data_IF_494255445056
#
_entry.id   IF_494255445056
#
_cell.length_a   1.000
_cell.length_b   1.000
_cell.length_c   1.000
_cell.angle_alpha   90.00
_cell.angle_beta   90.00
_cell.angle_gamma   90.00
#
_symmetry.space_group_name_H-M   'P 1'
#
loop_
_entity.id
_entity.type
_entity.pdbx_description
1 polymer ?
#
# COMPACT_ATOMS: atom_id res chain seq x y z
N UNK A 1 19.10 -17.86 31.77
CA UNK A 1 19.78 -16.48 31.03
C UNK A 1 18.92 -16.64 29.65
N UNK A 2 18.03 -16.12 29.62
CA UNK A 2 16.82 -16.31 28.36
C UNK A 2 17.28 -15.05 27.97
N UNK A 3 18.27 -14.50 26.97
CA UNK A 3 18.12 -13.41 26.10
C UNK A 3 16.93 -12.89 25.78
N UNK A 4 16.13 -11.97 25.55
CA UNK A 4 15.24 -11.74 25.26
C UNK A 4 15.59 -11.40 24.04
N UNK A 5 15.94 -11.08 22.82
CA UNK A 5 16.22 -10.67 22.16
C UNK A 5 15.07 -9.57 21.63
N UNK A 6 15.18 -8.48 21.94
CA UNK A 6 14.55 -7.05 21.13
C UNK A 6 14.22 -7.24 20.04
N UNK A 7 13.09 -7.15 19.49
CA UNK A 7 12.32 -7.01 18.46
C UNK A 7 13.04 -6.09 17.59
N UNK A 8 13.24 -6.33 16.23
CA UNK A 8 13.73 -5.27 15.52
C UNK A 8 12.53 -4.30 15.31
N UNK A 9 12.78 -2.94 15.34
CA UNK A 9 12.30 -2.26 15.22
C UNK A 9 12.22 -1.36 13.20
N UNK A 10 11.06 -1.42 13.82
CA UNK A 10 10.38 -1.05 11.93
C UNK A 10 11.07 0.15 12.46
N UNK A 11 11.69 1.28 11.31
CA UNK A 11 12.07 2.44 11.58
C UNK A 11 11.94 2.71 9.91
N UNK A 12 10.41 3.67 10.14
CA UNK A 12 10.09 4.93 8.66
C UNK A 12 8.93 4.18 8.51
N UNK A 13 8.30 5.86 8.07
CA UNK A 13 6.98 5.86 7.85
C UNK A 13 6.53 5.54 6.27
N UNK A 14 5.39 4.28 6.70
CA UNK A 14 4.95 3.83 5.55
C UNK A 14 3.07 4.71 4.77
N UNK A 15 3.40 4.98 3.76
CA UNK A 15 1.73 5.84 3.57
C UNK A 15 0.88 5.27 3.88
N UNK A 16 0.90 3.88 4.11
CA UNK A 16 -0.74 3.12 4.04
C UNK A 16 -0.91 2.80 5.33
N UNK A 17 0.21 2.70 6.24
CA UNK A 17 0.52 1.53 7.59
C UNK A 17 0.36 2.65 8.71
N UNK A 18 -0.55 2.71 9.72
CA UNK A 18 -0.53 2.67 11.02
C UNK A 18 0.32 2.21 12.05
N UNK A 19 0.60 0.94 12.06
CA UNK A 19 1.25 0.19 13.10
C UNK A 19 1.83 -1.03 12.66
N UNK A 20 2.79 -0.77 11.48
CA UNK A 20 3.95 -1.75 11.23
C UNK A 20 4.41 -2.34 11.97
N UNK A 21 3.94 -4.19 11.94
CA UNK A 21 5.09 -4.54 13.03
C UNK A 21 5.90 -5.84 11.85
N UNK A 22 6.79 -6.36 12.96
CA UNK A 22 7.75 -7.56 11.80
C UNK A 22 7.15 -8.72 11.93
N UNK A 23 6.96 -9.59 10.72
CA UNK A 23 6.27 -10.93 10.70
C UNK A 23 7.13 -11.76 11.87
N UNK A 24 6.49 -11.69 12.83
CA UNK A 24 7.18 -12.89 13.85
C UNK A 24 6.18 -14.33 13.83
N UNK A 25 7.09 -15.60 13.73
CA UNK A 25 6.19 -17.14 14.00
C UNK A 25 5.61 -16.98 14.80
N UNK A 26 6.36 -16.87 16.26
CA UNK A 26 5.72 -16.85 17.19
C UNK A 26 4.69 -16.04 17.89
N UNK A 27 4.26 -14.79 17.48
CA UNK A 27 3.68 -13.75 18.02
C UNK A 27 2.49 -13.55 16.80
N UNK A 28 2.78 -14.73 15.77
CA UNK A 28 1.17 -14.32 15.17
C UNK A 28 0.69 -15.69 14.53
N UNK A 29 1.69 -16.99 14.64
CA UNK A 29 1.10 -17.96 14.50
C UNK A 29 -0.32 -18.26 14.65
N UNK A 30 -0.79 -17.47 15.19
CA UNK A 30 -2.63 -18.43 15.74
C UNK A 30 -3.57 -17.41 14.99
N UNK A 31 -2.94 -16.20 14.20
CA UNK A 31 -3.88 -14.87 13.57
C UNK A 31 -3.46 -15.97 12.10
N UNK A 32 -4.71 -14.60 11.43
CA UNK A 32 -5.18 -15.40 10.13
C UNK A 32 -5.31 -14.02 9.14
N UNK A 33 -5.86 -13.94 7.71
CA UNK A 33 -6.52 -12.67 7.41
C UNK A 33 -8.16 -13.56 7.51
N UNK A 34 -8.43 -12.20 7.58
CA UNK A 34 -10.19 -12.07 7.44
C UNK A 34 -10.23 -11.34 5.88
N UNK A 35 -11.52 -11.91 5.06
CA UNK A 35 -11.49 -11.41 3.75
C UNK A 35 -12.29 -9.94 3.88
N UNK A 36 -12.32 -9.14 4.36
CA UNK A 36 -12.67 -7.47 4.59
C UNK A 36 -14.44 -7.54 3.70
N UNK A 37 -15.10 -6.98 4.16
CA UNK A 37 -16.44 -6.82 3.39
C UNK A 37 -15.67 -5.84 2.37
N UNK A 38 -14.98 -4.96 2.42
CA UNK A 38 -14.82 -3.89 1.37
C UNK A 38 -13.46 -4.06 1.07
N UNK A 39 -12.81 -4.51 0.18
CA UNK A 39 -11.65 -5.00 0.21
C UNK A 39 -10.59 -3.93 0.26
N UNK A 40 -10.79 -3.19 -0.76
CA UNK A 40 -10.08 -1.62 -0.71
C UNK A 40 -10.72 -0.04 0.00
N UNK A 41 -11.45 -0.42 0.68
CA UNK A 41 -11.70 0.61 1.61
C UNK A 41 -10.43 1.49 2.20
N UNK A 42 -9.32 0.22 2.63
CA UNK A 42 -8.37 1.07 3.32
C UNK A 42 -7.90 2.10 2.39
N UNK A 43 -7.69 2.29 1.39
CA UNK A 43 -7.02 2.97 -0.07
C UNK A 43 -8.25 4.60 -0.45
N UNK A 44 -9.51 4.20 0.09
CA UNK A 44 -10.66 4.80 -0.65
C UNK A 44 -10.31 6.33 -0.12
N UNK A 45 -9.39 7.27 0.66
CA UNK A 45 -8.83 8.31 0.91
C UNK A 45 -7.58 9.24 0.52
N UNK A 46 -6.91 8.18 -0.45
CA UNK A 46 -5.42 8.49 -1.13
C UNK A 46 -5.69 9.03 -2.39
N UNK A 47 -4.78 10.12 -2.48
CA UNK A 47 -5.03 10.94 -3.98
C UNK A 47 -3.64 9.89 -4.65
N UNK A 48 -2.79 9.48 -4.51
CA UNK A 48 -1.45 9.01 -5.17
C UNK A 48 -0.73 7.70 -4.40
N UNK A 49 -0.46 6.72 -5.23
CA UNK A 49 0.28 5.63 -4.74
C UNK A 49 1.69 5.50 -4.99
N UNK A 50 2.86 4.71 -4.35
CA UNK A 50 3.88 4.77 -4.97
C UNK A 50 4.24 3.07 -6.12
N UNK A 51 4.61 3.87 -6.98
CA UNK A 51 4.97 2.08 -7.98
C UNK A 51 5.90 2.18 -8.60
N UNK A 52 6.38 1.31 -8.37
CA UNK A 52 8.07 0.21 -9.17
C UNK A 52 7.93 0.57 -10.69
N UNK A 53 9.20 1.10 -10.87
CA UNK A 53 9.69 1.25 -12.76
C UNK A 53 8.90 0.16 -13.52
N UNK A 54 8.85 -0.72 -13.07
CA UNK A 54 8.38 -2.10 -13.47
C UNK A 54 7.18 -2.35 -14.04
N UNK A 55 6.28 -1.50 -12.96
CA UNK A 55 4.56 -1.01 -13.10
C UNK A 55 4.64 -0.20 -13.94
N UNK A 56 5.34 1.15 -14.29
CA UNK A 56 4.68 2.00 -14.82
C UNK A 56 4.36 1.70 -16.37
N UNK A 57 5.00 1.08 -17.36
CA UNK A 57 4.22 0.92 -19.01
C UNK A 57 2.47 0.14 -18.35
N UNK A 58 2.19 -0.81 -17.25
CA UNK A 58 0.79 -0.52 -17.36
C UNK A 58 0.12 -0.06 -16.33
N UNK A 59 0.90 0.90 -15.69
CA UNK A 59 -0.25 1.81 -14.23
C UNK A 59 -0.47 3.13 -15.82
N UNK A 60 0.76 3.35 -16.60
CA UNK A 60 0.27 5.00 -17.30
C UNK A 60 -0.67 4.57 -17.93
N UNK A 61 -1.83 2.96 -18.78
CA UNK A 61 -2.62 2.91 -19.41
C UNK A 61 -4.20 3.25 -18.41
N UNK A 62 -3.83 3.62 -17.02
CA UNK A 62 -4.81 3.73 -16.51
C UNK A 62 -4.86 5.20 -15.28
N UNK A 63 -3.09 5.10 -15.16
CA UNK A 63 -3.70 6.58 -14.30
C UNK A 63 -2.20 7.41 -14.93
N UNK A 64 -2.20 8.79 -14.86
CA UNK A 64 -1.26 9.76 -14.78
C UNK A 64 -0.13 9.06 -13.66
N UNK A 65 1.43 8.78 -14.48
CA UNK A 65 2.41 8.81 -13.50
C UNK A 65 3.07 10.16 -13.00
N UNK A 66 3.25 10.61 -12.12
CA UNK A 66 3.96 11.47 -11.43
C UNK A 66 5.39 11.39 -10.55
N UNK A 67 6.27 12.31 -10.47
CA UNK A 67 7.81 12.09 -9.65
C UNK A 67 7.98 13.06 -9.16
N UNK A 68 8.07 12.87 -7.09
CA UNK A 68 7.81 13.39 -6.31
C UNK A 68 8.95 14.93 -6.22
N UNK A 69 10.58 14.39 -6.58
CA UNK A 69 11.25 15.43 -7.17
C UNK A 69 12.40 15.27 -7.76
N UNK A 70 13.03 16.07 -8.88
CA UNK A 70 14.25 15.59 -9.47
C UNK A 70 15.20 14.89 -8.66
N UNK A 71 16.02 15.06 -7.48
CA UNK A 71 17.13 14.84 -7.03
C UNK A 71 16.55 13.63 -6.32
N UNK A 72 15.26 13.25 -6.00
CA UNK A 72 14.87 11.64 -5.19
C UNK A 72 13.69 11.26 -6.17
N UNK A 73 14.02 10.55 -7.32
CA UNK A 73 12.59 10.52 -7.93
C UNK A 73 11.58 9.23 -7.63
N UNK A 74 10.55 9.51 -6.97
CA UNK A 74 9.84 8.63 -6.55
C UNK A 74 8.46 8.32 -7.19
N UNK A 75 8.76 7.65 -8.18
CA UNK A 75 7.28 7.21 -9.48
C UNK A 75 5.80 6.87 -8.08
N UNK A 76 4.60 7.99 -8.39
CA UNK A 76 3.26 7.69 -7.91
C UNK A 76 2.42 7.90 -9.19
N UNK A 77 1.47 6.95 -9.15
CA UNK A 77 0.08 6.33 -9.57
C UNK A 77 -0.75 7.50 -9.42
N UNK A 78 -1.58 8.28 -9.90
CA UNK A 78 -2.16 9.70 -9.26
C UNK A 78 -3.60 8.86 -9.49
N UNK A 79 -4.31 8.87 -7.87
CA UNK A 79 -5.91 7.74 -7.85
C UNK A 79 -7.01 9.26 -8.00
N UNK A 80 -6.74 10.15 -7.76
CA UNK A 80 -7.71 11.41 -7.48
C UNK A 80 -6.65 12.84 -7.60
N UNK A 81 -8.34 13.66 -7.35
CA UNK A 81 -7.29 14.73 -8.18
C UNK A 81 -7.89 16.04 -6.63
N UNK A 82 -9.40 15.87 -5.99
CA UNK A 82 -9.25 16.27 -5.25
C UNK A 82 -10.10 16.03 -3.85
N UNK A 83 -9.99 16.45 -2.68
CA UNK A 83 -10.54 16.16 -1.05
C UNK A 83 -10.64 14.51 -0.94
N UNK A 84 -9.06 14.03 -1.01
CA UNK A 84 -8.42 13.14 -0.60
C UNK A 84 -9.54 11.43 -0.38
N UNK A 85 -9.72 11.48 -2.54
CA UNK A 85 -10.66 10.61 -2.86
C UNK A 85 -9.96 10.02 -3.61
N UNK A 86 -10.31 8.75 -3.49
CA UNK A 86 -9.57 7.84 -4.57
C UNK A 86 -10.97 7.14 -5.51
N UNK A 87 -10.16 7.46 -6.33
CA UNK A 87 -11.45 7.41 -7.81
C UNK A 87 -11.85 6.31 -8.05
N UNK A 88 -10.66 5.03 -8.03
CA UNK A 88 -10.53 3.60 -8.45
C UNK A 88 -11.39 3.19 -6.97
N UNK A 89 -11.64 3.34 -5.96
CA UNK A 89 -12.44 2.38 -5.47
C UNK A 89 -14.26 2.97 -5.24
N UNK A 90 -14.93 1.90 -5.60
CA UNK A 90 -16.65 2.10 -5.22
C UNK A 90 -16.48 2.37 -3.82
N UNK A 91 -18.37 2.89 -3.63
CA UNK A 91 -19.01 3.01 -2.59
C UNK A 91 -18.90 1.77 -1.56
N UNK A 92 -19.04 0.37 -2.31
CA UNK A 92 -18.96 -0.88 -2.10
C UNK A 92 -17.76 -1.00 -1.71
N UNK A 93 -16.38 -0.38 -1.80
CA UNK A 93 -14.71 -0.56 -1.30
C UNK A 93 -14.17 -1.76 -2.36
N UNK A 94 -14.85 -1.73 -3.35
CA UNK A 94 -14.24 -2.55 -4.36
C UNK A 94 -13.48 -1.93 -5.25
N UNK A 95 -12.23 -2.22 -6.18
CA UNK A 95 -11.70 -1.55 -7.09
C UNK A 95 -12.34 -1.44 -8.22
N UNK A 96 -11.72 -0.60 -9.16
CA UNK A 96 -12.19 -0.45 -10.41
C UNK A 96 -12.19 -1.62 -11.02
N UNK A 97 -12.72 -2.43 -11.58
CA UNK A 97 -12.74 -3.75 -11.96
C UNK A 97 -11.99 -3.71 -13.17
N UNK A 98 -11.74 -2.96 -14.70
CA UNK A 98 -10.76 -2.79 -15.42
C UNK A 98 -9.46 -1.97 -15.04
N UNK A 99 -9.38 -1.40 -14.25
CA UNK A 99 -7.92 -0.80 -14.06
C UNK A 99 -7.15 -1.45 -13.26
N UNK A 100 -6.12 -1.17 -13.59
CA UNK A 100 -4.75 -1.96 -12.46
C UNK A 100 -4.36 -1.60 -11.33
N UNK A 101 -4.01 -2.71 -9.98
CA UNK A 101 -3.97 -2.70 -8.75
C UNK A 101 -2.77 -2.13 -8.86
N UNK A 102 -1.99 -1.13 -8.68
CA UNK A 102 -0.71 -1.03 -8.28
C UNK A 102 -0.14 -1.89 -6.82
N UNK A 103 0.68 -2.21 -7.03
CA UNK A 103 1.71 -3.45 -5.99
C UNK A 103 1.81 -2.91 -4.60
N UNK A 104 1.64 -1.73 -4.64
CA UNK A 104 1.70 -1.32 -3.42
C UNK A 104 0.34 -1.54 -2.50
N UNK A 105 -0.87 -1.59 -3.09
CA UNK A 105 -2.05 -1.75 -2.72
C UNK A 105 -2.35 -3.31 -2.45
N UNK A 106 -1.89 -4.30 -3.74
CA UNK A 106 -2.50 -5.37 -3.92
C UNK A 106 -1.49 -6.35 -2.62
N UNK A 107 -0.61 -5.62 -1.69
CA UNK A 107 0.03 -6.34 -0.85
C UNK A 107 -0.59 -6.01 0.86
N UNK A 108 -1.12 -5.02 0.67
CA UNK A 108 -1.84 -4.63 2.29
C UNK A 108 -2.82 -5.97 2.46
N UNK A 109 -2.50 -6.14 4.24
CA UNK A 109 -1.83 -5.55 5.20
C UNK A 109 -0.57 -5.51 5.25
N UNK A 110 0.21 -6.13 4.25
CA UNK A 110 1.28 -7.04 4.23
C UNK A 110 2.56 -5.98 3.24
N UNK A 111 3.77 -5.84 4.30
CA UNK A 111 5.05 -5.06 3.10
C UNK A 111 6.19 -5.49 3.55
N UNK A 112 7.33 -5.57 2.62
CA UNK A 112 8.30 -5.70 2.77
C UNK A 112 9.24 -4.74 4.01
N UNK A 113 9.52 -5.49 4.79
CA UNK A 113 10.23 -4.55 5.42
C UNK A 113 11.63 -4.52 4.87
N UNK A 114 12.33 -4.06 4.27
CA UNK A 114 14.32 -3.35 3.83
C UNK A 114 14.64 -2.22 4.70
#
# INVERSE_FOLDING_TARGET
MSQTQASPKVSGNMFLFERPELLNREQHAGMGLDPAAKPFAFCSKIRAVPVTLSEIPEASKFFPVVFMSKEQPVPLAVLGLHDDLNLFVGEDGNWEKMAYIPGYLRRYPFALAG
#
